data_IF_149106691356
#
_entry.id   IF_149106691356
#
_cell.length_a   1.000
_cell.length_b   1.000
_cell.length_c   1.000
_cell.angle_alpha   90.00
_cell.angle_beta   90.00
_cell.angle_gamma   90.00
#
_symmetry.space_group_name_H-M   'P 1'
#
loop_
_entity.id
_entity.type
_entity.pdbx_description
1 polymer ?
#
# COMPACT_ATOMS: atom_id res chain seq x y z
N UNK A 1 11.73 17.30 -16.84
CA UNK A 1 12.57 16.59 -15.23
C UNK A 1 11.43 15.21 -15.23
N UNK A 2 12.54 14.20 -14.63
CA UNK A 2 12.00 13.11 -14.60
C UNK A 2 11.56 12.96 -13.59
N UNK A 3 10.17 12.42 -13.36
CA UNK A 3 9.72 11.94 -11.88
C UNK A 3 10.44 10.84 -11.53
N UNK A 4 10.64 11.04 -9.67
CA UNK A 4 10.93 10.14 -9.25
C UNK A 4 9.93 8.77 -8.76
N UNK A 5 9.75 8.17 -8.56
CA UNK A 5 8.86 6.85 -8.22
C UNK A 5 9.06 5.71 -7.44
N UNK A 6 8.17 5.72 -6.07
CA UNK A 6 8.65 4.57 -5.31
C UNK A 6 7.19 3.60 -5.51
N UNK A 7 7.47 2.19 -5.66
CA UNK A 7 6.80 1.33 -5.64
C UNK A 7 7.20 0.08 -4.35
N UNK A 8 6.01 0.19 -3.77
CA UNK A 8 6.07 -0.32 -2.26
C UNK A 8 5.18 -1.27 -2.29
N UNK A 9 5.77 -2.81 -1.68
CA UNK A 9 4.69 -3.65 -2.07
C UNK A 9 4.87 -3.55 -0.37
N UNK A 10 3.87 -4.38 0.58
CA UNK A 10 2.88 -4.94 1.53
C UNK A 10 2.43 -6.04 1.55
N UNK A 11 3.24 -6.98 2.56
CA UNK A 11 2.86 -8.07 2.29
C UNK A 11 2.63 -8.54 3.84
N UNK A 12 2.18 -7.56 4.70
CA UNK A 12 1.84 -8.37 6.12
C UNK A 12 0.64 -7.22 6.69
N UNK A 13 -0.21 -7.80 7.73
CA UNK A 13 -0.78 -6.75 8.52
C UNK A 13 -0.63 -6.73 10.32
N UNK A 14 -1.50 -6.49 11.06
CA UNK A 14 -1.64 -6.73 12.34
C UNK A 14 -0.80 -7.80 12.93
N UNK A 15 -0.27 -8.88 11.88
CA UNK A 15 0.27 -9.97 13.03
C UNK A 15 1.84 -9.77 12.76
N UNK A 16 2.44 -8.43 11.87
CA UNK A 16 3.99 -7.93 11.97
C UNK A 16 3.42 -6.28 12.10
N UNK A 17 3.31 -5.99 12.67
CA UNK A 17 2.85 -4.58 12.95
C UNK A 17 3.98 -3.41 13.15
N UNK A 18 4.80 -3.65 13.78
CA UNK A 18 6.32 -3.19 13.26
C UNK A 18 6.36 -2.55 11.74
N UNK A 19 6.44 -3.50 11.06
CA UNK A 19 7.20 -4.01 9.70
C UNK A 19 5.85 -3.16 8.89
N UNK A 20 4.39 -3.26 9.13
CA UNK A 20 3.63 -3.18 8.98
C UNK A 20 3.38 -1.43 8.60
N UNK A 21 4.10 -0.98 10.04
CA UNK A 21 3.89 0.68 10.02
C UNK A 21 5.10 1.19 9.20
N UNK A 22 5.78 0.32 9.65
CA UNK A 22 7.13 0.81 8.81
C UNK A 22 7.29 1.14 7.21
N UNK A 23 6.66 0.26 6.46
CA UNK A 23 6.08 0.35 5.14
C UNK A 23 5.32 1.56 4.76
N UNK A 24 4.31 1.72 6.16
CA UNK A 24 3.16 2.42 5.49
C UNK A 24 3.96 4.37 5.76
N UNK A 25 4.89 4.21 6.91
CA UNK A 25 5.32 5.47 7.14
C UNK A 25 6.21 5.83 5.98
N UNK A 26 6.82 4.66 5.30
CA UNK A 26 7.94 5.55 4.39
C UNK A 26 7.14 5.75 3.06
N UNK A 27 5.87 5.19 3.06
CA UNK A 27 5.15 5.23 1.72
C UNK A 27 4.34 6.98 1.63
N UNK A 28 4.32 6.85 3.06
CA UNK A 28 3.28 8.59 3.20
C UNK A 28 4.27 9.40 3.22
N UNK A 29 5.90 9.37 3.62
CA UNK A 29 6.73 10.36 3.33
C UNK A 29 7.24 10.11 2.39
N UNK A 30 6.83 9.25 1.45
CA UNK A 30 7.14 9.24 0.07
C UNK A 30 6.46 10.51 -0.61
N UNK A 31 4.92 10.07 -0.14
CA UNK A 31 4.06 10.74 -0.87
C UNK A 31 4.59 13.02 -0.46
N UNK A 32 4.77 13.00 0.75
CA UNK A 32 5.26 14.47 1.23
C UNK A 32 6.02 15.17 0.82
N UNK A 33 7.13 14.43 0.15
CA UNK A 33 8.78 14.64 -0.16
C UNK A 33 8.18 14.92 -2.01
N UNK A 34 7.18 14.25 -2.54
CA UNK A 34 6.73 14.92 -3.55
C UNK A 34 7.01 13.67 -4.72
N UNK A 35 7.37 12.12 -4.54
CA UNK A 35 7.53 11.54 -5.36
C UNK A 35 6.12 10.76 -5.49
N UNK A 36 5.94 10.10 -6.67
CA UNK A 36 5.04 9.18 -7.23
C UNK A 36 5.04 7.98 -6.79
N UNK A 37 4.00 8.15 -5.69
CA UNK A 37 3.93 6.74 -4.57
C UNK A 37 3.01 5.38 -5.00
N UNK A 38 3.09 4.59 -5.24
CA UNK A 38 2.24 3.56 -5.73
C UNK A 38 2.56 2.31 -4.83
N UNK A 39 1.42 1.76 -3.90
CA UNK A 39 1.27 0.61 -2.67
C UNK A 39 0.83 0.01 -2.96
N UNK A 40 1.41 -1.54 -2.85
CA UNK A 40 0.35 -2.62 -3.25
C UNK A 40 0.30 -3.75 -2.45
N UNK A 41 -0.60 -3.86 -2.07
CA UNK A 41 -0.76 -4.92 -1.00
C UNK A 41 -1.63 -6.13 -1.26
N UNK A 42 -0.36 -6.95 -0.37
CA UNK A 42 -0.62 -8.22 -0.73
C UNK A 42 -0.92 -9.35 0.41
N UNK A 43 -1.70 -10.38 0.98
CA UNK A 43 -1.58 -10.85 2.15
C UNK A 43 -2.39 -10.27 3.01
N UNK A 44 -1.98 -10.19 4.40
CA UNK A 44 -2.66 -9.68 5.30
C UNK A 44 -2.59 -8.16 5.26
N UNK A 45 -1.91 -7.58 4.46
CA UNK A 45 -1.76 -6.17 4.33
C UNK A 45 -3.04 -5.80 3.11
N UNK A 46 -3.92 -6.57 2.45
CA UNK A 46 -5.05 -6.10 2.01
C UNK A 46 -6.13 -5.66 2.76
N UNK A 47 -6.58 -6.24 3.90
CA UNK A 47 -6.91 -5.07 5.10
C UNK A 47 -7.22 -3.50 5.14
N UNK A 48 -5.68 -2.98 5.07
CA UNK A 48 -5.05 -1.56 4.84
C UNK A 48 -6.51 -1.27 3.97
N UNK A 49 -7.07 -2.11 3.10
CA UNK A 49 -7.78 -0.99 1.92
C UNK A 49 -8.85 -1.21 2.19
N UNK A 50 -9.17 -2.06 3.36
CA UNK A 50 -11.29 -2.55 3.06
C UNK A 50 -11.53 -1.16 4.54
N UNK A 51 -12.54 -0.41 3.76
CA UNK A 51 -13.19 0.13 5.03
C UNK A 51 -14.41 -0.53 6.21
N UNK A 52 -13.75 -0.25 7.56
CA UNK A 52 -14.42 -1.09 8.62
C UNK A 52 -13.56 -2.18 9.03
N UNK A 53 -12.61 -2.50 8.64
CA UNK A 53 -12.00 -3.68 8.59
C UNK A 53 -10.39 -3.47 8.50
N UNK A 54 -9.69 -2.15 8.50
CA UNK A 54 -8.73 -1.58 8.52
C UNK A 54 -7.86 -2.12 10.15
N UNK A 55 -6.67 -2.94 10.05
CA UNK A 55 -6.04 -3.10 11.22
C UNK A 55 -5.49 -1.74 12.05
N UNK A 56 -5.83 -1.89 13.43
CA UNK A 56 -5.24 -0.95 14.43
C UNK A 56 -3.74 -1.70 14.87
N UNK A 57 -2.60 -0.61 14.71
CA UNK A 57 -1.38 -1.55 14.64
C UNK A 57 -1.25 -1.05 16.32
N UNK A 58 -1.72 -0.51 16.59
CA UNK A 58 -1.33 0.49 18.54
C UNK A 58 -0.16 0.29 19.03
N UNK A 59 0.88 1.11 17.87
CA UNK A 59 2.33 1.16 18.41
C UNK A 59 2.08 2.55 19.11
N UNK A 60 3.24 2.42 19.76
CA UNK A 60 3.53 3.86 21.00
C UNK A 60 4.83 4.33 19.67
N UNK A 61 4.35 5.51 19.79
CA UNK A 61 4.90 6.74 18.96
C UNK A 61 5.41 6.45 17.53
N UNK A 62 4.17 5.96 17.39
CA UNK A 62 3.60 5.87 15.74
C UNK A 62 2.74 6.77 15.20
N UNK A 63 2.37 7.51 14.24
CA UNK A 63 1.61 8.10 13.50
C UNK A 63 0.37 7.13 13.48
N UNK A 64 -0.77 7.09 14.00
CA UNK A 64 -1.97 6.18 13.89
C UNK A 64 -1.92 5.64 12.25
N UNK A 65 -1.69 4.39 11.80
CA UNK A 65 -1.71 3.53 10.53
C UNK A 65 -3.16 4.16 9.45
N UNK A 66 -4.11 4.62 10.22
CA UNK A 66 -5.36 4.99 9.18
C UNK A 66 -4.93 6.62 8.74
N UNK A 67 -4.10 7.13 9.33
CA UNK A 67 -3.86 8.19 8.84
C UNK A 67 -2.81 8.24 7.78
N UNK A 68 -1.81 7.41 7.59
CA UNK A 68 -1.10 6.71 7.25
C UNK A 68 -1.40 6.48 5.73
N UNK A 69 -2.42 5.47 6.20
CA UNK A 69 -3.12 5.33 4.93
C UNK A 69 -3.43 6.32 3.65
N UNK A 70 -4.58 7.10 4.70
CA UNK A 70 -5.03 8.42 4.09
C UNK A 70 -4.22 9.13 3.39
N UNK A 71 -3.12 9.30 3.83
CA UNK A 71 -2.15 9.98 3.27
C UNK A 71 -2.05 9.82 2.06
N UNK A 72 -1.84 7.81 1.46
CA UNK A 72 -1.07 7.22 0.33
C UNK A 72 -2.60 7.91 -0.42
N UNK A 73 -3.34 7.58 -0.11
CA UNK A 73 -4.88 7.20 -0.87
C UNK A 73 -5.09 8.33 -1.41
N UNK A 74 -5.02 9.16 -0.98
CA UNK A 74 -5.05 11.31 -1.51
C UNK A 74 -3.76 11.21 -2.44
N UNK A 75 -2.25 11.13 -1.91
CA UNK A 75 -1.67 11.82 -3.04
C UNK A 75 -0.81 10.26 -3.25
N UNK A 76 -0.98 9.12 -3.72
CA UNK A 76 -0.71 7.87 -4.29
C UNK A 76 -1.77 7.18 -4.72
N UNK A 77 -1.25 5.75 -5.21
CA UNK A 77 -2.33 4.94 -5.69
C UNK A 77 -1.96 3.97 -4.63
N UNK A 78 -2.87 3.25 -4.35
CA UNK A 78 -2.87 2.05 -3.66
C UNK A 78 -3.29 0.62 -4.14
N UNK A 79 -3.18 -0.42 -4.60
CA UNK A 79 -3.57 -1.22 -5.64
C UNK A 79 -3.43 -2.75 -4.76
N UNK A 80 -4.57 -3.47 -5.11
CA UNK A 80 -4.88 -5.14 -4.14
C UNK A 80 -4.46 -5.98 -4.84
N UNK A 81 -3.55 -6.88 -4.82
CA UNK A 81 -3.11 -7.96 -5.58
C UNK A 81 -4.56 -9.07 -5.72
N UNK A 82 -4.53 -9.40 -6.94
CA UNK A 82 -6.15 -10.19 -7.37
C UNK A 82 -5.87 -11.87 -6.95
N UNK A 83 -5.29 -12.34 -6.42
CA UNK A 83 -5.18 -13.59 -5.52
C UNK A 83 -5.68 -13.26 -4.19
N UNK A 84 -5.29 -12.33 -3.76
CA UNK A 84 -5.01 -12.13 -2.17
C UNK A 84 -6.58 -11.51 -1.95
N UNK A 85 -7.20 -10.59 -2.83
CA UNK A 85 -8.22 -10.00 -2.49
C UNK A 85 -9.49 -11.59 -2.79
N UNK A 86 -9.03 -12.22 -3.51
CA UNK A 86 -10.22 -13.34 -3.99
C UNK A 86 -10.31 -14.40 -3.31
N UNK A 87 -9.06 -14.45 -2.50
CA UNK A 87 -9.11 -15.18 -1.19
C UNK A 87 -9.75 -15.41 0.07
N UNK A 88 -9.71 -13.78 -0.24
CA UNK A 88 -10.60 -12.86 0.56
C UNK A 88 -12.37 -12.40 0.51
N UNK A 89 -12.37 -13.08 -0.65
CA UNK A 89 -13.63 -12.86 -1.33
C UNK A 89 -14.23 -11.45 -1.36
N UNK A 90 -13.19 -10.28 -1.65
CA UNK A 90 -13.06 -8.90 -2.19
C UNK A 90 -12.98 -8.83 -3.61
N UNK A 91 -14.26 -7.42 -3.88
CA UNK A 91 -14.21 -6.88 -5.14
C UNK A 91 -13.32 -5.36 -5.07
N UNK A 92 -13.33 -4.87 -6.10
CA UNK A 92 -12.98 -2.98 -5.94
C UNK A 92 -13.77 -2.75 -5.26
N UNK A 93 -15.63 -2.71 -5.20
CA UNK A 93 -16.20 -2.03 -4.64
C UNK A 93 -16.27 -2.00 -3.06
N UNK A 94 -15.62 -2.83 -2.33
CA UNK A 94 -15.45 -3.14 -0.83
C UNK A 94 -13.84 -2.65 -0.69
N UNK A 95 -13.11 -1.77 -1.64
CA UNK A 95 -11.84 -1.00 -1.24
C UNK A 95 -12.08 -0.05 -1.13
N UNK A 96 -11.24 0.71 -0.23
CA UNK A 96 -11.54 2.08 -0.07
C UNK A 96 -11.37 3.11 -1.78
N UNK A 97 -11.98 4.11 -1.77
CA UNK A 97 -11.92 4.91 -2.73
C UNK A 97 -10.82 5.23 -3.44
N UNK A 98 -10.87 4.86 -4.59
CA UNK A 98 -9.99 5.05 -6.09
C UNK A 98 -8.49 3.40 -5.66
N UNK A 99 -8.76 2.50 -5.17
CA UNK A 99 -8.15 1.20 -4.75
C UNK A 99 -8.39 0.76 -5.73
N UNK A 100 -7.56 -0.29 -6.99
CA UNK A 100 -8.02 -0.96 -8.14
C UNK A 100 -7.02 -2.39 -7.19
N UNK A 101 -7.61 -3.47 -8.08
CA UNK A 101 -7.28 -4.75 -8.15
C UNK A 101 -6.54 -5.11 -9.68
N UNK A 102 -4.87 -6.09 -9.24
CA UNK A 102 -4.40 -6.07 -10.02
C UNK A 102 -3.45 -6.97 -9.67
N UNK A 103 -3.20 -8.18 -11.08
CA UNK A 103 -2.17 -9.02 -10.76
C UNK A 103 -0.59 -8.60 -11.12
N UNK A 104 0.54 -9.88 -10.22
CA UNK A 104 1.65 -9.48 -10.68
C UNK A 104 2.18 -9.57 -11.64
N UNK A 105 1.72 -9.50 -13.16
CA UNK A 105 2.64 -9.15 -14.25
C UNK A 105 2.63 -7.32 -14.41
N UNK A 106 1.11 -6.73 -14.10
CA UNK A 106 1.00 -5.19 -13.44
C UNK A 106 2.34 -5.29 -12.46
N UNK A 107 2.57 -5.72 -11.53
CA UNK A 107 3.56 -5.16 -10.65
C UNK A 107 5.41 -5.14 -11.06
N UNK A 108 5.40 -6.40 -11.90
CA UNK A 108 6.66 -6.34 -12.46
C UNK A 108 6.98 -5.03 -13.36
N UNK A 109 5.41 -4.89 -14.42
CA UNK A 109 5.91 -4.04 -15.72
C UNK A 109 6.09 -2.42 -14.56
N UNK A 110 5.56 -2.27 -13.54
CA UNK A 110 5.73 -1.14 -12.84
C UNK A 110 7.25 -0.89 -12.21
N UNK A 111 7.62 -2.49 -11.73
CA UNK A 111 8.95 -1.99 -11.37
C UNK A 111 10.01 -2.24 -11.74
N UNK A 112 9.86 -2.67 -13.37
CA UNK A 112 10.89 -2.55 -14.18
C UNK A 112 10.92 -1.18 -15.15
N UNK A 113 9.95 -0.28 -14.51
CA UNK A 113 9.81 1.09 -15.11
C UNK A 113 10.90 2.12 -14.93
N UNK A 114 11.36 3.04 -15.88
CA UNK A 114 12.24 4.16 -15.65
C UNK A 114 12.07 4.73 -14.03
N UNK A 115 13.52 5.11 -13.36
CA UNK A 115 13.32 6.03 -12.27
C UNK A 115 12.27 5.51 -11.45
N UNK A 116 12.12 3.88 -11.20
CA UNK A 116 11.28 3.69 -10.15
C UNK A 116 12.25 2.90 -8.80
N UNK A 117 12.01 2.82 -7.76
CA UNK A 117 12.36 2.55 -6.37
C UNK A 117 11.42 1.58 -5.81
N UNK A 118 12.00 -0.27 -6.24
CA UNK A 118 10.71 -0.85 -5.41
C UNK A 118 11.43 -1.62 -4.63
N UNK A 119 10.45 -1.21 -3.64
CA UNK A 119 10.88 -1.81 -1.73
C UNK A 119 9.38 -2.72 -1.30
N UNK A 120 10.17 -3.94 -0.47
CA UNK A 120 9.17 -4.52 -0.28
C UNK A 120 9.20 -4.93 1.38
N UNK A 121 8.14 -5.32 1.94
CA UNK A 121 8.04 -5.09 3.29
C UNK A 121 7.27 -6.37 3.70
#
# INVERSE_FOLDING_TARGET
>A
MTSRSLLIKITCGAEAAERANQAWTVAAMGVAAGASVSVWLTGEAVWFAVPGRQPDLELPYATPVADLVETVRLGGAITVCTQCAARRELGEADLVESATIQGAASFVEAALGDNVRALVY
#
